data_IF_909093977868
#
_entry.id   IF_909093977868
#
_cell.length_a   1.000
_cell.length_b   1.000
_cell.length_c   1.000
_cell.angle_alpha   90.00
_cell.angle_beta   90.00
_cell.angle_gamma   90.00
#
_symmetry.space_group_name_H-M   'P 1'
#
loop_
_entity.id
_entity.type
_entity.pdbx_description
1 polymer ?
#
# COMPACT_ATOMS: atom_id res chain seq x y z
N UNK A 1 -34.23 11.97 -20.57
CA UNK A 1 -32.84 11.36 -20.27
C UNK A 1 -33.05 10.63 -19.17
N UNK A 2 -32.60 9.29 -18.82
CA UNK A 2 -32.28 9.00 -17.38
C UNK A 2 -31.08 9.93 -16.72
N UNK A 3 -31.26 10.41 -15.70
CA UNK A 3 -30.26 10.85 -15.02
C UNK A 3 -28.96 10.17 -14.45
N UNK A 4 -27.99 10.39 -14.43
CA UNK A 4 -26.72 9.24 -15.27
C UNK A 4 -26.86 9.34 -13.25
N UNK A 5 -26.90 8.18 -12.29
CA UNK A 5 -27.11 8.12 -10.97
C UNK A 5 -24.91 8.02 -10.75
N UNK A 6 -25.17 8.99 -9.94
CA UNK A 6 -23.61 9.49 -9.00
C UNK A 6 -23.02 8.37 -8.46
N UNK A 7 -21.66 7.24 -8.71
CA UNK A 7 -21.55 6.43 -8.17
C UNK A 7 -20.43 6.27 -6.74
N UNK A 8 -21.47 6.70 -5.39
CA UNK A 8 -20.30 7.37 -4.24
C UNK A 8 -19.72 6.33 -3.76
N UNK A 9 -18.54 5.33 -3.68
CA UNK A 9 -17.86 4.56 -3.17
C UNK A 9 -16.82 4.66 -2.01
N UNK A 10 -17.30 4.49 -1.00
CA UNK A 10 -16.07 4.40 0.03
C UNK A 10 -15.25 2.84 0.14
N UNK A 11 -14.29 2.94 0.10
CA UNK A 11 -13.61 1.45 0.52
C UNK A 11 -13.30 1.88 1.94
N UNK A 12 -13.05 1.22 2.31
CA UNK A 12 -12.78 0.78 4.15
C UNK A 12 -12.08 -0.96 3.90
N UNK A 13 -11.86 -1.05 5.02
CA UNK A 13 -11.07 -2.09 4.99
C UNK A 13 -10.67 -3.15 6.60
N UNK A 14 -10.28 -4.10 6.62
CA UNK A 14 -10.86 -4.53 7.93
C UNK A 14 -9.62 -4.63 8.65
N UNK A 15 -8.23 -4.64 8.24
CA UNK A 15 -6.51 -3.63 8.58
C UNK A 15 -6.07 -3.16 8.05
N UNK A 16 -5.12 -1.86 8.77
CA UNK A 16 -4.27 -1.59 7.92
C UNK A 16 -3.50 -2.13 6.61
N UNK A 17 -3.30 -1.94 5.71
CA UNK A 17 -2.36 -2.24 4.93
C UNK A 17 -3.24 -3.34 3.84
N UNK A 18 -4.84 -3.96 4.30
CA UNK A 18 -4.65 -4.62 3.03
C UNK A 18 -5.26 -3.97 1.78
N UNK A 19 -4.66 -3.37 1.05
CA UNK A 19 -4.30 -3.08 -0.07
C UNK A 19 -5.63 -2.07 -0.78
N UNK A 20 -5.87 -0.96 0.26
CA UNK A 20 -6.92 0.09 -0.06
C UNK A 20 -6.44 1.01 -1.09
N UNK A 21 -5.60 1.74 -1.42
CA UNK A 21 -4.67 1.65 -1.94
C UNK A 21 -4.54 1.06 -3.85
N UNK A 22 -4.32 -0.08 -3.62
CA UNK A 22 -4.28 -0.87 -4.36
C UNK A 22 -5.73 -0.75 -5.34
N UNK A 23 -6.64 -1.02 -4.77
CA UNK A 23 -8.15 -1.08 -5.36
C UNK A 23 -8.82 0.38 -5.89
N UNK A 24 -7.74 1.27 -5.06
CA UNK A 24 -8.43 2.68 -5.20
C UNK A 24 -7.80 2.89 -6.74
N UNK A 25 -6.62 2.33 -6.93
CA UNK A 25 -6.03 2.95 -8.05
C UNK A 25 -6.63 2.14 -9.43
N UNK A 26 -6.71 0.72 -8.93
CA UNK A 26 -7.31 -0.53 -10.06
C UNK A 26 -8.84 -0.16 -10.28
N UNK A 27 -9.83 0.43 -9.53
CA UNK A 27 -10.94 1.09 -9.26
C UNK A 27 -11.08 2.41 -10.56
N UNK A 28 -10.18 3.21 -10.05
CA UNK A 28 -9.75 4.52 -10.39
C UNK A 28 -9.98 4.28 -12.11
N UNK A 29 -8.89 3.70 -12.37
CA UNK A 29 -8.69 3.38 -13.74
C UNK A 29 -9.29 2.03 -14.92
N UNK A 30 -10.38 1.24 -13.59
CA UNK A 30 -11.34 0.58 -14.40
C UNK A 30 -12.52 1.30 -15.05
N UNK A 31 -12.81 2.39 -14.24
CA UNK A 31 -13.97 3.73 -14.38
C UNK A 31 -13.24 4.25 -15.07
N UNK A 32 -11.95 4.91 -15.22
CA UNK A 32 -11.59 5.64 -16.78
C UNK A 32 -11.25 4.91 -18.50
N UNK A 33 -10.82 3.73 -17.95
CA UNK A 33 -11.49 2.70 -19.38
C UNK A 33 -12.43 2.69 -19.62
N UNK A 34 -13.45 2.86 -18.63
CA UNK A 34 -15.19 2.06 -18.79
C UNK A 34 -16.07 4.07 -19.80
N UNK A 35 -14.77 5.57 -19.72
CA UNK A 35 -15.25 6.72 -19.53
C UNK A 35 -16.26 7.66 -18.60
N UNK A 36 -16.26 6.86 -17.37
CA UNK A 36 -16.73 7.24 -16.04
C UNK A 36 -15.81 8.16 -15.31
N UNK A 37 -16.35 9.85 -15.90
CA UNK A 37 -15.50 10.63 -15.19
C UNK A 37 -15.51 10.76 -13.67
N UNK A 38 -14.02 9.90 -12.89
CA UNK A 38 -13.61 9.68 -11.79
C UNK A 38 -13.25 10.71 -11.14
N UNK A 39 -13.49 10.37 -9.84
CA UNK A 39 -12.60 12.10 -8.46
C UNK A 39 -11.89 10.73 -7.59
N UNK A 40 -11.37 11.17 -6.52
CA UNK A 40 -10.71 10.03 -5.35
C UNK A 40 -11.04 11.67 -4.46
N UNK A 41 -11.40 11.07 -3.17
CA UNK A 41 -10.78 11.62 -2.19
C UNK A 41 -10.76 10.72 -0.58
N UNK A 42 -9.81 11.20 0.05
CA UNK A 42 -9.06 10.55 1.17
C UNK A 42 -9.70 11.63 2.21
N UNK A 43 -10.93 11.40 3.17
CA UNK A 43 -11.48 12.57 3.73
C UNK A 43 -10.28 12.43 4.86
N UNK A 44 -10.45 11.59 5.72
CA UNK A 44 -9.25 12.11 6.86
C UNK A 44 -7.69 11.20 6.43
N UNK A 45 -6.99 11.61 6.25
CA UNK A 45 -5.60 11.12 6.09
C UNK A 45 -4.73 10.79 7.60
N UNK A 46 -4.00 9.79 7.50
CA UNK A 46 -2.92 9.86 8.88
C UNK A 46 -1.81 9.58 8.67
N UNK A 47 -1.34 10.07 7.48
CA UNK A 47 -0.22 9.96 6.85
C UNK A 47 0.24 11.31 5.82
N UNK A 48 1.13 12.08 6.18
CA UNK A 48 1.32 13.62 5.24
C UNK A 48 2.58 13.67 4.85
N UNK A 49 2.35 13.94 3.54
CA UNK A 49 3.36 14.84 2.59
C UNK A 49 2.94 16.28 2.54
N UNK A 50 4.34 16.76 2.74
CA UNK A 50 4.26 18.46 2.34
C UNK A 50 4.95 18.64 1.56
N UNK A 51 3.74 19.78 0.37
CA UNK A 51 4.05 19.79 -1.26
C UNK A 51 3.66 21.35 -0.60
N UNK A 52 4.73 22.19 -0.70
CA UNK A 52 4.76 23.25 -0.71
C UNK A 52 4.54 23.58 0.63
N UNK A 53 3.26 24.77 0.73
CA UNK A 53 2.44 24.97 2.22
C UNK A 53 1.47 23.92 2.75
N UNK A 54 1.11 22.72 2.03
CA UNK A 54 -0.04 22.22 2.14
C UNK A 54 0.25 20.59 2.83
N UNK A 55 -0.26 20.37 3.66
CA UNK A 55 0.08 19.27 4.07
C UNK A 55 -1.45 18.28 3.47
N UNK A 56 -1.17 16.65 2.57
CA UNK A 56 -1.43 16.02 2.13
C UNK A 56 -1.24 14.61 2.01
N UNK A 57 -2.37 13.64 2.57
CA UNK A 57 -2.50 12.52 2.17
C UNK A 57 -1.99 11.75 1.54
N UNK A 58 -0.16 10.71 2.09
CA UNK A 58 0.39 10.24 0.73
C UNK A 58 -0.35 9.49 -0.55
N UNK A 59 -1.81 8.86 -0.36
CA UNK A 59 -2.57 8.34 -0.84
C UNK A 59 -3.71 9.43 -2.04
N UNK A 60 -3.64 10.39 -1.31
CA UNK A 60 -4.14 11.69 -2.27
C UNK A 60 -3.42 11.79 -3.00
N UNK A 61 -2.22 12.23 -2.59
CA UNK A 61 -0.99 12.47 -3.34
C UNK A 61 -0.74 11.88 -4.31
N UNK A 62 -0.54 10.57 -4.13
CA UNK A 62 -0.26 8.92 -5.57
C UNK A 62 -1.26 9.66 -6.14
N UNK A 63 -2.35 9.22 -5.98
CA UNK A 63 -3.81 9.30 -7.10
C UNK A 63 -3.76 10.68 -7.79
N UNK A 64 -3.16 11.91 -7.21
CA UNK A 64 -3.34 12.99 -7.74
C UNK A 64 -2.27 13.28 -8.70
N UNK A 65 -0.99 12.62 -8.44
CA UNK A 65 0.38 12.47 -9.72
C UNK A 65 -0.52 11.62 -10.79
N UNK A 66 -0.85 10.40 -10.53
CA UNK A 66 -1.12 9.30 -11.36
C UNK A 66 -1.97 9.44 -12.29
N UNK A 67 -3.28 10.08 -12.08
CA UNK A 67 -4.51 10.51 -12.63
C UNK A 67 -4.41 12.20 -12.98
N UNK A 68 -3.22 12.81 -12.80
CA UNK A 68 -2.96 14.39 -13.30
C UNK A 68 -4.17 15.56 -12.51
N UNK A 69 -4.52 14.84 -11.68
CA UNK A 69 -5.78 15.92 -10.28
C UNK A 69 -4.98 16.15 -9.40
N UNK A 70 -3.54 16.48 -9.54
CA UNK A 70 -2.89 17.34 -8.74
C UNK A 70 -3.17 18.99 -8.43
N UNK A 71 -4.05 19.25 -9.32
CA UNK A 71 -4.68 20.92 -8.99
C UNK A 71 -6.17 20.73 -7.93
N UNK A 72 -6.00 19.40 -7.43
CA UNK A 72 -7.32 19.25 -6.36
C UNK A 72 -6.71 18.94 -5.13
N UNK A 73 -5.91 18.89 -5.03
CA UNK A 73 -5.26 18.17 -3.61
C UNK A 73 -5.63 18.62 -2.75
N UNK A 74 -6.01 19.79 -2.23
CA UNK A 74 -6.73 20.00 -0.96
C UNK A 74 -8.21 19.70 -0.70
N UNK A 75 -8.64 19.57 -1.66
CA UNK A 75 -9.91 19.39 -1.60
C UNK A 75 -9.58 17.57 -1.53
N UNK A 76 -8.82 16.64 -2.06
CA UNK A 76 -8.03 15.49 -2.21
C UNK A 76 -8.34 14.77 -0.95
N UNK A 77 -7.73 15.75 0.26
CA UNK A 77 -7.21 15.76 1.64
C UNK A 77 -8.02 16.69 2.60
N UNK A 78 -9.23 16.96 2.78
CA UNK A 78 -9.92 17.94 3.52
C UNK A 78 -8.88 17.97 4.82
N UNK A 79 -8.97 16.90 5.68
CA UNK A 79 -8.68 16.40 7.04
C UNK A 79 -7.31 15.76 7.28
N UNK A 80 -5.98 16.27 7.78
CA UNK A 80 -4.70 15.54 7.93
C UNK A 80 -4.63 15.31 9.78
N UNK A 81 -4.35 13.90 10.26
CA UNK A 81 -4.19 13.71 11.13
C UNK A 81 -2.79 13.43 11.77
N UNK A 82 -1.99 14.59 12.13
CA UNK A 82 -0.46 14.77 12.31
C UNK A 82 -0.41 14.05 13.76
N UNK A 83 1.33 14.13 14.36
CA UNK A 83 1.16 13.81 15.90
C UNK A 83 0.50 14.71 16.66
N UNK A 84 -0.05 13.80 17.83
CA UNK A 84 -0.72 14.78 18.84
C UNK A 84 -2.44 15.26 18.45
N UNK A 85 -2.70 14.97 17.20
CA UNK A 85 -4.44 16.24 16.96
C UNK A 85 -5.55 15.13 17.91
N UNK A 86 -4.80 13.89 17.97
CA UNK A 86 -5.69 13.13 18.69
C UNK A 86 -6.41 13.85 20.06
N UNK A 87 -5.08 13.78 20.88
CA UNK A 87 -4.86 14.22 22.06
C UNK A 87 -5.46 16.03 22.10
N UNK A 88 -5.47 16.86 21.15
CA UNK A 88 -6.05 18.24 20.92
C UNK A 88 -7.31 18.20 20.73
N UNK A 89 -7.77 17.12 19.72
CA UNK A 89 -9.34 17.20 19.90
C UNK A 89 -10.01 16.63 20.67
N UNK A 90 -9.29 15.89 21.52
CA UNK A 90 -10.23 15.38 22.76
C UNK A 90 -10.30 16.49 23.83
N UNK A 91 -8.97 17.55 24.19
CA UNK A 91 -9.49 18.24 24.98
C UNK A 91 -10.07 19.38 24.48
N UNK A 92 -10.25 19.70 23.24
CA UNK A 92 -11.04 20.63 22.11
C UNK A 92 -11.66 20.73 21.30
N UNK A 93 -12.69 19.70 21.24
CA UNK A 93 -13.51 18.89 20.35
C UNK A 93 -13.95 20.28 19.37
N UNK A 94 -13.78 20.11 18.03
CA UNK A 94 -14.32 21.16 17.23
C UNK A 94 -14.67 20.31 16.17
N UNK A 95 -16.04 19.10 15.80
CA UNK A 95 -16.43 18.37 14.86
C UNK A 95 -17.29 18.83 13.50
N UNK A 96 -17.66 20.47 13.64
CA UNK A 96 -18.55 21.12 13.06
C UNK A 96 -17.45 21.52 12.37
N UNK A 97 -16.14 21.37 12.58
CA UNK A 97 -14.99 22.55 11.55
C UNK A 97 -14.35 21.43 10.52
N UNK A 98 -14.34 19.93 11.32
CA UNK A 98 -13.95 19.00 10.51
C UNK A 98 -14.83 18.31 9.15
N UNK A 99 -16.75 18.41 9.79
CA UNK A 99 -17.50 18.15 8.88
C UNK A 99 -18.03 18.98 8.14
N UNK A 100 -17.58 19.97 8.03
CA UNK A 100 -17.77 21.09 7.35
C UNK A 100 -17.03 21.11 6.00
N UNK A 101 -15.33 20.60 6.49
CA UNK A 101 -14.21 20.87 5.44
C UNK A 101 -14.41 19.26 4.42
N UNK A 102 -14.99 18.38 5.04
CA UNK A 102 -15.18 17.01 4.48
C UNK A 102 -16.31 17.38 3.48
N UNK A 103 -17.41 17.76 3.97
CA UNK A 103 -18.55 17.64 3.02
C UNK A 103 -18.52 18.86 1.98
N UNK A 104 -17.85 19.73 2.07
CA UNK A 104 -17.32 21.11 1.12
C UNK A 104 -16.53 20.30 0.02
N UNK A 105 -15.51 19.88 0.55
CA UNK A 105 -14.44 18.95 -0.77
C UNK A 105 -14.96 18.14 -1.09
N UNK A 106 -15.95 17.07 -0.87
CA UNK A 106 -16.37 15.90 -1.08
C UNK A 106 -17.77 16.75 -2.45
N UNK A 107 -18.57 17.87 -2.11
CA UNK A 107 -19.39 18.45 -2.99
C UNK A 107 -18.69 18.97 -4.17
N UNK A 108 -17.20 19.64 -4.05
CA UNK A 108 -16.88 20.22 -4.82
C UNK A 108 -16.04 18.88 -5.71
N UNK A 109 -15.41 17.96 -5.45
CA UNK A 109 -15.15 17.11 -6.06
C UNK A 109 -15.65 16.96 -6.79
N UNK A 110 -17.03 16.46 -6.84
CA UNK A 110 -18.31 15.50 -6.97
C UNK A 110 -19.05 16.27 -8.07
N UNK A 111 -18.58 17.84 -8.55
CA UNK A 111 -19.36 18.66 -9.15
C UNK A 111 -18.85 17.85 -10.49
N UNK A 112 -19.82 17.85 -11.55
CA UNK A 112 -19.46 16.91 -13.12
C UNK A 112 -18.34 16.29 -13.23
N UNK A 113 -19.28 15.01 -12.14
CA UNK A 113 -18.12 13.40 -12.03
C UNK A 113 -18.99 13.08 -12.16
N UNK A 114 -18.89 11.85 -12.71
CA UNK A 114 -19.95 10.19 -12.55
C UNK A 114 -19.82 9.65 -11.71
N UNK A 115 -18.43 9.61 -10.53
CA UNK A 115 -18.21 8.81 -10.11
C UNK A 115 -16.78 9.42 -8.80
N UNK A 116 -17.10 8.88 -7.66
CA UNK A 116 -16.17 9.44 -6.32
C UNK A 116 -15.46 8.32 -5.73
N UNK A 117 -14.30 8.07 -5.41
CA UNK A 117 -13.51 6.74 -4.99
C UNK A 117 -13.10 7.72 -3.42
N UNK A 118 -14.16 7.56 -2.00
CA UNK A 118 -13.47 7.93 -1.09
C UNK A 118 -12.86 6.56 -0.61
N UNK A 119 -11.87 7.20 0.13
CA UNK A 119 -10.40 6.18 0.85
C UNK A 119 -10.46 6.01 1.88
N UNK A 120 -11.31 5.44 3.15
CA UNK A 120 -10.79 5.63 4.74
C UNK A 120 -9.50 4.89 4.52
N UNK A 121 -9.55 4.98 6.19
CA UNK A 121 -8.25 4.28 6.87
C UNK A 121 -8.32 3.33 7.64
N UNK A 122 -7.97 2.22 7.38
CA UNK A 122 -7.83 1.13 8.33
C UNK A 122 -9.15 0.69 8.14
N UNK A 123 -10.34 0.42 9.61
CA UNK A 123 -11.16 -0.44 10.01
C UNK A 123 -12.30 0.35 10.08
N UNK A 124 -13.79 0.05 10.19
CA UNK A 124 -15.34 0.82 9.87
C UNK A 124 -14.82 1.97 11.52
N UNK A 125 -14.11 1.49 12.23
CA UNK A 125 -14.47 2.05 13.72
C UNK A 125 -12.72 3.42 13.49
N UNK A 126 -12.22 3.17 12.83
CA UNK A 126 -10.59 4.31 12.66
C UNK A 126 -11.40 5.72 12.22
N UNK A 127 -10.73 6.22 13.11
CA UNK A 127 -11.48 7.88 13.77
C UNK A 127 -12.38 8.10 14.42
N UNK A 128 -12.95 7.31 15.19
CA UNK A 128 -14.20 7.37 16.32
C UNK A 128 -13.59 8.63 17.09
N UNK A 129 -12.08 8.70 17.65
CA UNK A 129 -11.43 9.65 18.61
C UNK A 129 -11.82 11.03 18.09
N UNK A 130 -11.93 11.47 17.00
CA UNK A 130 -12.12 12.48 16.32
C UNK A 130 -13.57 12.57 16.31
N UNK A 131 -14.75 11.35 16.41
CA UNK A 131 -15.98 11.46 16.04
C UNK A 131 -16.61 11.41 14.29
N UNK A 132 -15.58 11.36 13.67
CA UNK A 132 -15.01 11.30 12.23
C UNK A 132 -14.45 9.49 11.79
N UNK A 133 -15.08 8.39 12.52
CA UNK A 133 -14.80 6.69 11.82
C UNK A 133 -14.94 6.90 10.24
N UNK A 134 -14.87 5.87 9.57
CA UNK A 134 -15.18 5.44 8.15
C UNK A 134 -16.50 5.18 8.20
N UNK A 135 -17.11 4.80 9.39
CA UNK A 135 -18.82 4.46 8.84
C UNK A 135 -19.31 5.80 9.39
N UNK A 136 -18.71 6.69 10.33
CA UNK A 136 -19.85 8.13 10.38
C UNK A 136 -19.28 9.04 9.18
N UNK A 137 -18.21 8.89 8.38
CA UNK A 137 -17.63 9.65 7.26
C UNK A 137 -18.74 8.98 5.76
N UNK A 138 -18.38 8.03 5.72
CA UNK A 138 -19.56 6.96 5.20
C UNK A 138 -21.07 7.40 4.79
N UNK A 139 -21.79 7.86 6.15
CA UNK A 139 -22.91 8.00 6.36
C UNK A 139 -23.14 10.05 6.07
N UNK A 140 -21.80 10.08 6.48
CA UNK A 140 -22.09 11.82 6.76
C UNK A 140 -22.45 12.00 4.95
N UNK A 141 -21.58 11.31 3.51
CA UNK A 141 -21.31 11.29 2.40
C UNK A 141 -22.31 10.95 1.82
N UNK A 142 -23.29 10.10 2.61
CA UNK A 142 -24.32 9.02 1.54
C UNK A 142 -23.36 8.03 0.51
N UNK A 143 -22.48 7.35 1.26
CA UNK A 143 -21.78 6.37 0.16
C UNK A 143 -21.88 5.28 0.57
N UNK A 144 -21.54 4.39 -0.72
CA UNK A 144 -22.26 3.23 -0.15
C UNK A 144 -20.96 2.28 0.03
N UNK A 145 -20.55 1.62 0.80
CA UNK A 145 -19.07 0.66 1.20
C UNK A 145 -18.91 -0.46 0.25
N UNK A 146 -17.52 -0.63 0.15
CA UNK A 146 -16.34 -1.93 -0.56
C UNK A 146 -15.56 -1.94 1.05
N UNK A 147 -15.91 -3.17 1.13
CA UNK A 147 -15.25 -3.55 2.49
C UNK A 147 -13.60 -4.13 1.75
N UNK A 148 -12.44 -4.19 2.04
CA UNK A 148 -11.14 -4.93 1.70
C UNK A 148 -11.38 -5.44 2.79
N UNK A 149 -10.81 -6.89 2.72
CA UNK A 149 -10.33 -8.09 3.84
C UNK A 149 -8.59 -8.62 3.22
N UNK A 150 -8.05 -9.50 3.98
CA UNK A 150 -7.04 -10.23 3.58
C UNK A 150 -7.77 -11.80 3.66
N UNK A 151 -7.16 -12.78 2.94
CA UNK A 151 -7.44 -13.74 2.69
C UNK A 151 -7.41 -14.63 4.10
N UNK A 152 -7.96 -15.39 4.06
CA UNK A 152 -8.49 -16.29 5.34
C UNK A 152 -9.74 -16.87 5.19
N UNK A 153 -10.49 -17.46 6.07
CA UNK A 153 -11.83 -18.11 5.77
C UNK A 153 -12.67 -17.38 7.25
N UNK A 154 -11.96 -18.44 8.33
CA UNK A 154 -12.90 -17.88 9.53
C UNK A 154 -12.85 -16.60 9.99
N UNK A 155 -11.77 -15.78 10.14
CA UNK A 155 -10.67 -14.69 10.42
C UNK A 155 -11.62 -13.71 9.19
N UNK A 156 -12.05 -14.09 8.58
CA UNK A 156 -12.04 -12.91 7.37
C UNK A 156 -13.60 -12.62 7.29
N UNK A 157 -14.41 -13.68 7.62
CA UNK A 157 -15.76 -13.99 7.76
C UNK A 157 -16.02 -12.74 9.11
N UNK A 158 -15.29 -13.65 10.35
CA UNK A 158 -16.12 -12.85 11.25
C UNK A 158 -15.18 -11.17 11.28
N UNK A 159 -14.43 -10.94 11.11
CA UNK A 159 -14.14 -9.66 11.07
C UNK A 159 -14.70 -8.71 10.06
N UNK A 160 -15.25 -9.27 8.88
CA UNK A 160 -16.03 -8.65 7.95
C UNK A 160 -17.62 -8.07 8.52
N UNK A 161 -18.12 -8.97 9.29
CA UNK A 161 -19.56 -9.45 10.09
C UNK A 161 -19.21 -8.27 11.03
N UNK A 162 -18.21 -8.26 12.00
CA UNK A 162 -17.70 -7.00 13.01
C UNK A 162 -18.02 -5.63 12.64
N UNK A 163 -17.14 -5.25 11.77
CA UNK A 163 -17.11 -3.79 10.55
C UNK A 163 -18.82 -3.67 10.10
N UNK A 164 -19.38 -4.70 9.28
CA UNK A 164 -20.49 -4.50 8.66
C UNK A 164 -21.50 -4.00 9.93
N UNK A 165 -21.25 -4.37 11.15
CA UNK A 165 -22.14 -3.89 12.35
C UNK A 165 -22.30 -2.31 12.16
N UNK A 166 -20.97 -1.93 12.15
CA UNK A 166 -20.62 -0.33 12.61
C UNK A 166 -21.50 0.13 11.49
N UNK A 167 -21.06 -0.33 10.30
CA UNK A 167 -21.72 0.35 8.95
C UNK A 167 -23.09 0.45 9.07
N UNK A 168 -23.94 -0.75 9.56
CA UNK A 168 -25.39 -1.03 9.50
C UNK A 168 -25.78 -0.50 10.53
N UNK A 169 -24.95 0.02 11.81
CA UNK A 169 -25.53 0.99 12.85
C UNK A 169 -25.71 2.27 12.82
N UNK A 170 -25.06 2.87 11.43
CA UNK A 170 -24.60 4.16 10.82
C UNK A 170 -25.71 4.61 9.60
N UNK A 171 -26.91 3.60 9.25
CA UNK A 171 -27.47 3.41 7.93
C UNK A 171 -26.39 3.26 6.41
N UNK A 172 -25.38 2.78 6.81
CA UNK A 172 -24.94 2.73 5.24
C UNK A 172 -24.83 1.57 4.79
N UNK A 173 -25.36 1.80 3.54
CA UNK A 173 -25.46 0.11 2.36
C UNK A 173 -24.17 0.00 2.11
N UNK A 174 -23.49 -1.48 1.91
CA UNK A 174 -22.25 -2.22 1.87
C UNK A 174 -22.49 -2.74 0.83
N UNK A 175 -21.95 -2.54 -0.41
CA UNK A 175 -22.03 -3.32 -1.86
C UNK A 175 -21.56 -4.62 -1.53
N UNK A 176 -20.74 -5.22 -1.14
CA UNK A 176 -19.57 -6.27 -0.20
C UNK A 176 -18.51 -6.02 -0.87
N UNK A 177 -17.60 -6.94 -0.93
CA UNK A 177 -16.84 -7.42 -0.09
C UNK A 177 -15.25 -7.54 -0.95
N UNK A 178 -14.30 -7.34 -1.00
CA UNK A 178 -13.30 -7.70 -1.80
C UNK A 178 -12.05 -8.97 -1.27
N UNK A 179 -11.67 -9.60 -1.34
CA UNK A 179 -10.98 -10.55 -0.44
C UNK A 179 -9.67 -10.46 -1.15
N UNK A 180 -8.35 -9.57 -0.47
CA UNK A 180 -6.96 -9.46 -1.52
C UNK A 180 -5.96 -10.12 -0.41
N UNK A 181 -4.92 -10.57 -1.02
CA UNK A 181 -3.63 -11.21 -0.74
C UNK A 181 -3.87 -12.57 -0.39
N UNK A 182 -4.52 -12.91 -1.25
CA UNK A 182 -4.87 -14.35 -1.31
C UNK A 182 -4.00 -15.72 -2.13
N UNK A 183 -3.35 -16.45 -0.84
CA UNK A 183 -2.17 -17.37 -1.23
C UNK A 183 -2.46 -17.67 -2.68
N UNK A 184 -1.48 -18.08 -3.95
CA UNK A 184 -1.91 -18.43 -4.91
C UNK A 184 -2.19 -19.76 -5.34
N UNK A 185 -1.95 -20.58 -4.44
CA UNK A 185 -1.67 -21.92 -3.88
C UNK A 185 -2.91 -22.28 -3.16
N UNK A 186 -3.68 -21.27 -2.63
CA UNK A 186 -4.90 -21.32 -1.83
C UNK A 186 -6.11 -21.37 -2.62
N UNK A 187 -5.61 -20.50 -3.83
CA UNK A 187 -6.88 -19.17 -4.24
C UNK A 187 -8.42 -19.75 -4.87
N UNK A 188 -7.85 -20.98 -5.58
CA UNK A 188 -9.62 -21.45 -5.74
C UNK A 188 -10.65 -22.26 -4.65
N UNK A 189 -9.65 -22.60 -3.48
CA UNK A 189 -10.29 -23.12 -1.96
C UNK A 189 -10.83 -22.15 -1.25
N UNK A 190 -9.93 -21.00 -1.10
CA UNK A 190 -10.18 -19.90 -0.66
C UNK A 190 -11.85 -18.82 -1.11
N UNK A 191 -11.40 -18.80 -2.43
CA UNK A 191 -12.87 -18.29 -3.33
C UNK A 191 -13.88 -19.09 -3.31
N UNK A 192 -13.81 -20.05 -3.53
CA UNK A 192 -14.83 -21.19 -3.18
C UNK A 192 -15.56 -21.16 -1.81
N UNK A 193 -14.77 -21.61 -0.63
CA UNK A 193 -15.50 -21.44 0.24
C UNK A 193 -16.00 -19.67 0.80
N UNK A 194 -15.48 -18.97 0.53
CA UNK A 194 -15.80 -17.30 1.23
C UNK A 194 -16.43 -16.92 0.52
N UNK A 195 -16.85 -17.44 -0.96
CA UNK A 195 -18.80 -16.81 -1.72
C UNK A 195 -19.58 -18.02 -1.20
N UNK A 196 -19.39 -18.83 -0.60
CA UNK A 196 -20.49 -19.36 -0.23
C UNK A 196 -20.90 -18.84 1.52
N UNK A 197 -19.82 -18.59 2.31
CA UNK A 197 -19.84 -17.97 3.49
C UNK A 197 -20.11 -16.81 3.51
N UNK A 198 -19.52 -15.79 2.89
CA UNK A 198 -20.11 -14.64 2.53
C UNK A 198 -21.81 -14.60 1.83
N UNK A 199 -22.13 -15.18 1.03
CA UNK A 199 -23.41 -15.67 1.35
C UNK A 199 -24.41 -15.77 1.86
N UNK A 200 -24.12 -16.18 2.79
CA UNK A 200 -25.07 -17.21 4.21
C UNK A 200 -25.28 -16.45 4.47
N UNK A 201 -24.09 -15.12 4.94
CA UNK A 201 -24.33 -14.08 5.86
C UNK A 201 -25.43 -12.70 5.12
N UNK A 202 -25.72 -12.89 3.47
CA UNK A 202 -26.25 -11.89 3.42
C UNK A 202 -25.16 -10.89 2.59
N UNK A 203 -24.02 -11.10 2.34
CA UNK A 203 -22.77 -10.55 1.56
C UNK A 203 -22.42 -10.88 0.43
N UNK A 204 -21.88 -9.57 -0.74
CA UNK A 204 -21.91 -10.20 -1.66
C UNK A 204 -20.32 -10.43 -2.16
N UNK A 205 -19.43 -11.48 -2.72
CA UNK A 205 -18.43 -11.54 -2.81
C UNK A 205 -17.91 -10.84 -4.21
N UNK A 206 -17.43 -9.90 -4.21
CA UNK A 206 -16.85 -8.84 -5.62
C UNK A 206 -15.70 -9.07 -6.26
N UNK A 207 -15.26 -9.79 -5.56
CA UNK A 207 -13.35 -10.37 -5.84
C UNK A 207 -12.77 -10.60 -5.20
N UNK A 208 -12.22 -12.00 -5.56
CA UNK A 208 -10.58 -12.31 -4.84
C UNK A 208 -9.91 -11.94 -5.54
N UNK A 209 -8.63 -11.39 -5.27
CA UNK A 209 -7.16 -11.20 -5.98
C UNK A 209 -5.77 -12.02 -5.58
N UNK A 210 -5.34 -12.49 -6.10
CA UNK A 210 -4.17 -13.60 -5.79
C UNK A 210 -2.75 -12.64 -5.03
N UNK A 211 -2.25 -12.64 -3.96
CA UNK A 211 -1.05 -12.31 -3.50
C UNK A 211 0.02 -11.98 -4.70
N UNK A 212 0.16 -11.00 -5.41
CA UNK A 212 1.04 -10.52 -5.51
C UNK A 212 2.66 -10.11 -5.11
N UNK A 213 3.90 -10.40 -5.22
CA UNK A 213 4.86 -10.14 -4.93
C UNK A 213 5.47 -8.59 -5.36
N UNK A 214 5.10 -8.68 -6.40
CA UNK A 214 5.53 -6.79 -7.20
C UNK A 214 5.16 -6.05 -6.71
N UNK A 215 4.18 -6.02 -5.65
CA UNK A 215 2.97 -5.10 -5.32
C UNK A 215 3.57 -4.96 -3.88
N UNK A 216 4.35 -5.97 -3.36
CA UNK A 216 4.87 -5.40 -1.74
C UNK A 216 6.47 -5.32 -2.01
N UNK A 217 7.53 -5.68 -3.26
CA UNK A 217 8.44 -5.79 -3.15
C UNK A 217 8.85 -4.26 -3.16
N UNK A 218 9.72 -3.67 -2.15
CA UNK A 218 10.38 -2.37 -1.65
C UNK A 218 11.34 -1.86 -3.18
N UNK A 219 11.70 -0.60 -3.45
CA UNK A 219 12.99 -0.61 -3.85
C UNK A 219 14.12 -0.17 -2.81
N UNK A 220 15.16 -0.55 -2.97
CA UNK A 220 16.66 -0.42 -2.10
C UNK A 220 16.70 1.18 -1.42
N UNK A 221 15.96 2.26 -2.01
CA UNK A 221 15.68 3.97 -1.23
C UNK A 221 14.63 3.12 -0.43
N UNK A 222 13.91 2.96 -0.75
CA UNK A 222 12.67 3.05 -0.10
C UNK A 222 13.16 1.85 1.62
N UNK A 223 13.64 0.90 1.10
CA UNK A 223 14.70 -0.06 2.44
C UNK A 223 15.16 1.32 3.66
N UNK A 224 16.17 1.78 2.51
CA UNK A 224 17.24 3.02 3.32
C UNK A 224 16.39 4.01 3.72
N UNK A 225 15.08 4.39 3.64
CA UNK A 225 14.42 5.10 4.21
C UNK A 225 13.92 4.93 5.38
N UNK A 226 13.23 3.96 5.52
CA UNK A 226 11.93 3.27 6.33
C UNK A 226 13.00 2.94 6.94
N UNK A 227 14.37 1.85 7.25
CA UNK A 227 14.90 1.59 7.65
C UNK A 227 16.09 2.64 8.58
N UNK A 228 16.14 3.84 7.90
CA UNK A 228 17.90 4.91 8.19
C UNK A 228 18.69 3.99 8.17
N UNK A 229 18.93 3.34 7.32
CA UNK A 229 20.14 2.93 6.53
C UNK A 229 20.99 4.22 5.86
N UNK A 230 22.12 4.00 6.29
CA UNK A 230 23.21 4.88 6.05
C UNK A 230 23.87 4.24 4.48
N UNK A 231 23.70 5.00 3.17
CA UNK A 231 23.80 4.34 2.13
C UNK A 231 25.39 5.09 1.44
N UNK A 232 26.61 4.15 1.60
CA UNK A 232 27.30 4.27 1.55
C UNK A 232 28.51 4.28 0.05
N UNK A 233 27.74 3.37 -0.65
CA UNK A 233 27.80 3.33 -2.39
C UNK A 233 27.11 3.44 -2.68
N UNK A 234 27.34 3.53 -4.07
CA UNK A 234 25.73 2.64 -5.22
C UNK A 234 24.40 3.45 -5.54
N UNK A 235 24.59 4.67 -5.66
CA UNK A 235 23.70 5.54 -5.45
C UNK A 235 22.73 5.08 -6.61
N UNK A 236 22.83 5.07 -7.44
CA UNK A 236 22.64 4.37 -9.33
C UNK A 236 21.49 3.25 -9.29
N UNK A 237 21.97 2.84 -8.34
CA UNK A 237 21.05 1.24 -7.84
C UNK A 237 20.13 1.12 -7.04
N UNK A 238 19.84 2.81 -6.48
CA UNK A 238 19.02 2.69 -5.38
C UNK A 238 17.28 2.10 -5.95
N UNK A 239 17.07 2.31 -7.06
CA UNK A 239 15.84 2.14 -7.40
C UNK A 239 15.31 1.02 -7.65
N UNK A 240 16.94 -0.21 -7.41
CA UNK A 240 16.38 -1.33 -7.77
C UNK A 240 15.22 -2.26 -7.11
N UNK A 241 14.69 -2.86 -7.53
CA UNK A 241 13.47 -3.94 -6.71
C UNK A 241 14.65 -5.00 -5.89
N UNK A 242 14.07 -5.08 -4.26
CA UNK A 242 13.93 -6.00 -3.86
C UNK A 242 13.16 -6.89 -3.52
N UNK A 243 12.99 -8.31 -4.02
CA UNK A 243 12.32 -9.33 -4.06
C UNK A 243 12.17 -10.29 -3.57
N UNK A 244 13.48 -10.50 -2.97
CA UNK A 244 13.69 -11.38 -1.84
C UNK A 244 14.87 -10.95 -1.26
N UNK A 245 15.03 -11.09 0.40
CA UNK A 245 16.03 -11.09 1.10
C UNK A 245 17.34 -12.29 2.14
N UNK A 246 18.15 -12.27 1.78
CA UNK A 246 18.60 -13.41 2.53
C UNK A 246 19.83 -12.57 3.18
N UNK A 247 20.24 -13.98 4.72
CA UNK A 247 20.74 -13.60 5.83
C UNK A 247 21.82 -13.87 5.95
N UNK A 248 22.88 -13.44 5.21
CA UNK A 248 24.12 -14.49 4.75
C UNK A 248 24.96 -14.39 6.20
N UNK A 249 24.73 -15.78 6.78
CA UNK A 249 25.36 -16.55 7.89
C UNK A 249 26.45 -17.09 7.76
N UNK A 250 26.18 -17.76 6.69
CA UNK A 250 26.68 -19.09 6.35
C UNK A 250 27.68 -19.30 5.92
N UNK A 251 28.79 -20.37 5.38
CA UNK A 251 29.63 -19.95 4.28
C UNK A 251 29.33 -19.71 3.07
N UNK A 252 30.29 -19.12 2.14
CA UNK A 252 30.13 -18.49 0.85
C UNK A 252 29.09 -19.29 -0.30
N UNK A 253 29.90 -20.32 0.26
CA UNK A 253 29.56 -21.05 -1.40
C UNK A 253 27.97 -21.88 -1.19
N UNK A 254 27.26 -21.85 0.00
CA UNK A 254 26.22 -22.28 0.16
C UNK A 254 24.99 -21.13 0.12
N UNK A 255 25.97 -19.52 0.16
CA UNK A 255 24.75 -18.42 -0.04
C UNK A 255 24.39 -18.19 -1.41
N UNK A 256 25.20 -18.43 -2.50
CA UNK A 256 25.16 -18.31 -3.86
C UNK A 256 23.81 -19.50 -4.31
N UNK A 257 23.53 -20.40 -3.49
CA UNK A 257 21.98 -21.36 -4.11
C UNK A 257 20.69 -20.32 -3.46
N UNK A 258 20.97 -19.48 -2.36
CA UNK A 258 19.88 -18.51 -2.15
C UNK A 258 19.55 -17.22 -3.00
N UNK A 259 20.84 -17.05 -3.61
CA UNK A 259 20.92 -15.67 -4.51
C UNK A 259 20.07 -15.87 -5.98
N UNK A 260 19.20 -14.98 -5.89
CA UNK A 260 18.37 -14.92 -7.41
C UNK A 260 17.78 -13.64 -7.34
N UNK A 261 17.14 -13.11 -8.88
CA UNK A 261 16.88 -11.68 -9.13
C UNK A 261 16.62 -10.86 -7.75
N UNK A 262 16.61 -9.90 -7.59
CA UNK A 262 16.57 -9.16 -6.88
C UNK A 262 16.90 -9.14 -5.11
N UNK A 263 17.50 -9.99 -5.00
CA UNK A 263 18.74 -10.03 -3.66
C UNK A 263 18.74 -9.04 -3.13
N UNK A 264 18.59 -8.77 -1.37
CA UNK A 264 19.07 -7.82 -0.78
C UNK A 264 19.91 -8.67 0.44
N UNK A 265 20.90 -8.68 0.50
CA UNK A 265 21.70 -9.53 1.15
C UNK A 265 22.23 -8.69 2.66
N UNK A 266 21.81 -9.26 3.72
CA UNK A 266 22.36 -8.98 5.33
C UNK A 266 23.40 -9.45 5.46
N UNK A 267 24.62 -8.93 6.00
CA UNK A 267 25.98 -9.27 6.97
C UNK A 267 26.45 -8.70 7.33
N UNK A 268 27.38 -9.24 8.29
CA UNK A 268 28.03 -8.55 9.68
C UNK A 268 28.69 -7.43 8.53
N UNK A 269 29.41 -6.76 9.13
CA UNK A 269 30.83 -5.38 7.98
C UNK A 269 32.08 -6.21 7.89
N UNK A 270 31.84 -7.25 9.37
CA UNK A 270 33.75 -8.10 9.62
C UNK A 270 33.73 -9.48 8.11
N UNK A 271 32.06 -10.01 7.76
CA UNK A 271 32.34 -11.32 6.81
C UNK A 271 32.80 -10.97 5.59
N UNK A 272 33.85 -10.48 4.92
CA UNK A 272 34.48 -9.89 3.84
C UNK A 272 34.17 -11.34 3.14
N UNK A 273 33.80 -12.49 3.58
CA UNK A 273 34.50 -13.56 2.66
C UNK A 273 32.61 -13.80 1.56
N UNK A 274 31.86 -13.29 2.48
CA UNK A 274 30.33 -13.11 1.95
C UNK A 274 29.88 -11.48 1.33
N UNK A 275 30.82 -10.48 1.92
CA UNK A 275 30.38 -9.39 0.91
C UNK A 275 31.26 -9.59 -0.76
N UNK A 276 32.62 -10.64 -0.96
CA UNK A 276 33.27 -10.26 -1.30
C UNK A 276 31.90 -11.29 -2.64
N UNK A 277 31.95 -12.29 -2.08
CA UNK A 277 30.57 -13.17 -2.50
C UNK A 277 29.40 -12.44 -3.47
N UNK A 278 29.06 -11.57 -2.71
CA UNK A 278 27.93 -10.40 -3.25
C UNK A 278 28.32 -9.88 -3.98
N UNK A 279 29.42 -9.18 -3.98
CA UNK A 279 29.71 -8.38 -5.45
C UNK A 279 30.70 -9.27 -6.38
N UNK A 280 30.81 -10.40 -6.23
CA UNK A 280 31.20 -10.79 -7.31
C UNK A 280 30.05 -11.37 -8.26
N UNK A 281 28.73 -11.74 -7.54
CA UNK A 281 27.99 -12.61 -8.33
C UNK A 281 26.71 -11.44 -8.84
N UNK A 282 27.47 -10.06 -8.20
CA UNK A 282 26.32 -8.50 -8.69
C UNK A 282 27.83 -8.02 -10.40
N UNK A 283 28.37 -8.42 -10.21
CA UNK A 283 29.50 -8.05 -11.82
C UNK A 283 28.90 -9.25 -12.15
N UNK A 284 28.88 -10.71 -12.21
CA UNK A 284 28.99 -11.52 -12.93
C UNK A 284 27.70 -11.79 -13.90
N UNK A 285 26.55 -10.98 -12.97
CA UNK A 285 25.17 -10.79 -13.83
C UNK A 285 25.04 -9.50 -15.16
N UNK A 286 26.20 -8.68 -15.16
CA UNK A 286 26.26 -7.73 -16.23
C UNK A 286 26.08 -8.01 -17.65
N UNK A 287 26.01 -9.40 -17.92
CA UNK A 287 25.83 -10.03 -19.42
C UNK A 287 24.65 -9.33 -19.83
N UNK A 288 23.56 -8.38 -19.52
CA UNK A 288 22.84 -7.82 -19.89
C UNK A 288 21.57 -8.06 -19.94
N UNK A 289 21.26 -8.86 -18.73
CA UNK A 289 19.39 -9.05 -18.90
C UNK A 289 19.27 -9.32 -16.90
N UNK A 290 20.11 -9.17 -15.95
CA UNK A 290 19.13 -9.03 -14.53
C UNK A 290 20.65 -8.74 -13.47
N UNK A 291 19.96 -7.45 -12.89
CA UNK A 291 20.70 -7.76 -11.54
C UNK A 291 20.84 -8.51 -10.36
N UNK A 292 21.28 -9.41 -10.01
CA UNK A 292 20.89 -10.69 -9.18
C UNK A 292 21.16 -10.23 -7.64
N UNK A 293 21.81 -9.29 -7.26
CA UNK A 293 21.85 -8.53 -6.12
C UNK A 293 21.41 -6.96 -6.36
N UNK A 294 20.57 -6.91 -6.02
CA UNK A 294 19.57 -5.18 -5.75
C UNK A 294 20.35 -4.35 -5.13
N UNK A 295 21.11 -4.87 -3.27
CA UNK A 295 22.15 -4.34 -2.82
C UNK A 295 22.71 -4.84 -1.55
N UNK A 296 23.51 -4.27 -0.72
CA UNK A 296 23.93 -5.11 0.76
C UNK A 296 23.57 -4.30 1.54
N UNK A 297 23.29 -4.93 2.52
CA UNK A 297 22.96 -4.47 4.15
C UNK A 297 24.62 -5.00 4.75
N UNK A 298 25.44 -4.00 5.58
CA UNK A 298 26.44 -4.17 6.33
C UNK A 298 25.73 -3.72 7.71
N UNK A 299 26.24 -4.59 8.86
CA UNK A 299 25.29 -4.89 10.25
C UNK A 299 26.52 -4.50 11.61
N UNK A 300 26.03 -3.86 12.26
CA UNK A 300 27.17 -3.99 13.79
C UNK A 300 27.96 -3.23 13.58
N UNK A 301 27.60 -1.85 13.20
CA UNK A 301 28.10 -0.44 12.59
C UNK A 301 29.62 -0.84 12.11
N UNK A 302 30.20 -2.51 11.65
CA UNK A 302 31.27 -2.73 11.11
C UNK A 302 31.62 -1.67 9.59
N UNK A 303 32.71 -1.06 9.65
CA UNK A 303 32.72 -0.79 8.38
C UNK A 303 34.23 -1.47 7.62
N UNK A 304 33.81 -2.18 6.52
CA UNK A 304 35.38 -3.21 5.97
C UNK A 304 36.26 -2.18 5.81
N UNK A 305 37.68 -3.04 5.52
CA UNK A 305 38.53 -2.55 5.71
C UNK A 305 38.87 -1.07 4.05
N UNK A 306 39.32 -0.28 4.13
CA UNK A 306 39.38 0.35 3.02
C UNK A 306 40.03 -0.12 1.65
N UNK A 307 40.34 -1.28 1.33
CA UNK A 307 40.38 -1.86 0.22
C UNK A 307 39.04 -2.61 -0.47
N UNK A 308 38.62 -3.45 0.80
CA UNK A 308 37.28 -3.71 0.20
C UNK A 308 35.92 -2.61 -0.10
N UNK A 309 36.17 -1.77 1.02
CA UNK A 309 35.64 -0.19 1.04
C UNK A 309 35.26 0.32 -0.70
N UNK A 310 36.63 0.30 -1.21
CA UNK A 310 36.85 0.74 -2.57
C UNK A 310 36.43 -0.42 -3.50
N UNK A 311 36.38 -1.48 -3.14
CA UNK A 311 35.84 -2.43 -4.54
C UNK A 311 34.75 -2.40 -4.48
N UNK A 312 33.63 -2.18 -3.23
CA UNK A 312 32.10 -1.73 -3.19
C UNK A 312 31.86 -0.32 -3.69
N UNK A 313 32.70 0.06 -3.78
CA UNK A 313 32.34 1.27 -4.54
C UNK A 313 32.42 1.32 -6.15
N UNK A 314 33.32 0.57 -6.43
CA UNK A 314 34.08 0.29 -7.76
C UNK A 314 32.19 -1.00 -7.96
N UNK A 315 32.31 -1.67 -7.58
CA UNK A 315 30.88 -2.45 -7.98
C UNK A 315 29.65 -1.58 -8.80
N UNK A 316 29.82 -0.27 -7.93
CA UNK A 316 28.53 0.18 -8.41
C UNK A 316 26.87 -0.04 -7.80
N UNK A 317 27.36 -1.30 -7.23
CA UNK A 317 26.17 -2.18 -6.31
C UNK A 317 25.72 -0.83 -5.05
N UNK A 318 24.35 -1.12 -4.36
CA UNK A 318 24.12 -0.14 -3.31
C UNK A 318 24.77 -0.94 -2.24
N UNK A 319 25.32 -0.05 -1.58
CA UNK A 319 25.67 -0.86 0.02
C UNK A 319 25.23 0.55 0.69
N UNK A 320 24.63 -0.42 2.17
CA UNK A 320 24.00 0.11 2.84
C UNK A 320 24.98 -0.08 4.15
N UNK A 321 24.61 0.44 5.39
CA UNK A 321 25.48 0.39 6.62
C UNK A 321 24.58 0.91 7.49
N UNK A 322 24.78 -0.15 8.66
CA UNK A 322 23.95 0.28 9.88
C UNK A 322 24.03 -0.42 11.20
N UNK A 323 24.55 0.39 12.59
CA UNK A 323 24.81 0.12 14.16
C UNK A 323 23.87 -1.06 14.39
N UNK A 324 22.47 -1.42 13.79
CA UNK A 324 21.71 -2.43 14.01
C UNK A 324 22.41 -3.93 13.82
N UNK A 325 22.52 -4.99 15.08
CA UNK A 325 22.41 -6.25 14.71
C UNK A 325 21.45 -7.01 13.63
N UNK A 326 22.58 -7.78 12.78
CA UNK A 326 21.42 -8.62 11.79
C UNK A 326 20.27 -9.33 12.11
N UNK A 327 19.73 -9.91 12.98
CA UNK A 327 18.75 -10.31 13.14
C UNK A 327 17.69 -9.03 13.21
N UNK A 328 18.01 -7.97 14.21
CA UNK A 328 17.13 -6.49 14.29
C UNK A 328 16.95 -6.36 12.87
N UNK A 329 17.97 -6.13 11.67
CA UNK A 329 17.31 -5.61 10.60
C UNK A 329 16.75 -6.52 9.35
N UNK A 330 17.07 -7.86 10.23
CA UNK A 330 16.01 -8.91 9.35
C UNK A 330 14.72 -8.84 10.05
N UNK A 331 14.52 -8.78 10.98
CA UNK A 331 13.10 -8.66 11.85
C UNK A 331 12.60 -7.32 11.20
N UNK A 332 12.75 -6.37 10.97
CA UNK A 332 12.26 -4.78 10.56
C UNK A 332 12.48 -4.69 9.23
N UNK A 333 13.16 -5.53 7.91
CA UNK A 333 12.46 -5.89 7.05
C UNK A 333 11.77 -6.89 6.76
N UNK A 334 11.37 -8.11 7.64
CA UNK A 334 10.15 -8.63 7.46
C UNK A 334 9.06 -7.92 7.89
N UNK A 335 8.74 -7.06 8.63
CA UNK A 335 7.58 -6.54 9.11
C UNK A 335 7.20 -5.06 8.32
N UNK A 336 8.48 -5.17 6.99
CA UNK A 336 8.53 -3.36 6.43
C UNK A 336 7.32 -3.56 5.55
N UNK A 337 7.04 -2.34 5.69
CA UNK A 337 5.33 -1.76 4.79
C UNK A 337 5.78 -0.82 4.02
N UNK A 338 6.38 -1.49 2.82
CA UNK A 338 6.18 0.07 1.62
C UNK A 338 5.13 0.12 0.58
N UNK A 339 4.98 1.30 0.91
CA UNK A 339 3.30 1.53 -0.06
C UNK A 339 3.83 1.81 -0.96
N UNK A 340 3.14 1.99 -2.21
CA UNK A 340 3.11 2.16 -3.69
C UNK A 340 3.12 3.79 -3.94
N UNK A 341 4.18 4.26 -4.45
CA UNK A 341 4.89 5.69 -5.08
C UNK A 341 4.55 5.78 -6.40
N UNK A 342 4.39 7.17 -6.86
CA UNK A 342 4.11 7.76 -7.94
C UNK A 342 5.05 7.53 -8.95
N UNK A 343 6.18 6.96 -8.78
CA UNK A 343 7.35 6.55 -9.25
C UNK A 343 7.29 4.77 -9.49
N UNK A 344 6.38 4.11 -9.18
CA UNK A 344 6.50 2.81 -9.07
C UNK A 344 4.92 2.55 -10.36
N UNK A 345 5.38 2.86 -11.40
CA UNK A 345 4.62 2.74 -12.47
C UNK A 345 4.56 1.30 -12.86
N UNK A 346 5.46 0.17 -12.64
CA UNK A 346 4.79 -0.92 -12.65
C UNK A 346 4.01 -1.81 -11.60
N UNK A 347 3.91 -1.34 -10.42
CA UNK A 347 2.72 -1.63 -9.66
C UNK A 347 1.49 -0.86 -10.21
N UNK A 348 1.68 0.19 -10.25
CA UNK A 348 0.34 1.36 -10.34
C UNK A 348 -0.65 0.55 -11.80
N UNK A 349 0.50 0.24 -12.83
CA UNK A 349 0.09 -0.83 -13.49
C UNK A 349 -0.68 -2.26 -13.34
N UNK A 350 -0.12 -3.08 -12.84
CA UNK A 350 -0.51 -4.55 -12.14
C UNK A 350 -1.37 -4.29 -11.11
N UNK A 351 -1.65 -3.35 -10.34
CA UNK A 351 -2.48 -3.01 -9.24
C UNK A 351 -4.46 -2.79 -10.79
N UNK A 352 -4.08 -2.03 -11.74
CA UNK A 352 -4.67 -2.08 -12.84
C UNK A 352 -5.27 -3.23 -12.99
N UNK A 353 -4.44 -4.13 -13.33
CA UNK A 353 -4.34 -5.44 -14.04
C UNK A 353 -5.23 -6.39 -13.36
N UNK A 354 -4.88 -6.32 -11.66
CA UNK A 354 -5.11 -7.47 -10.94
C UNK A 354 -6.60 -6.94 -11.21
N UNK A 355 -7.26 -5.54 -10.66
CA UNK A 355 -8.95 -5.05 -10.04
C UNK A 355 -8.94 -5.69 -11.39
N UNK A 356 -8.83 -5.39 -12.49
CA UNK A 356 -9.87 -5.81 -13.84
C UNK A 356 -9.88 -7.35 -14.36
N UNK A 357 -8.83 -7.66 -13.85
CA UNK A 357 -8.74 -9.48 -13.86
C UNK A 357 -9.87 -9.91 -12.69
N UNK A 358 -9.55 -9.51 -11.62
CA UNK A 358 -10.51 -10.07 -10.28
C UNK A 358 -11.46 -9.88 -9.56
N UNK A 359 -11.45 -8.47 -10.14
CA UNK A 359 -13.12 -8.07 -9.25
C UNK A 359 -14.21 -7.77 -10.32
N UNK A 360 -15.35 -7.74 -9.94
CA UNK A 360 -16.59 -7.39 -10.68
C UNK A 360 -16.71 -6.22 -10.80
N UNK A 361 -16.21 -5.48 -11.52
CA UNK A 361 -16.62 -4.07 -11.85
C UNK A 361 -18.10 -3.34 -12.09
N UNK A 362 -18.70 -4.50 -13.24
CA UNK A 362 -20.25 -4.63 -13.43
C UNK A 362 -20.66 -4.69 -12.21
N UNK A 363 -20.71 -5.89 -11.23
CA UNK A 363 -21.17 -5.51 -10.06
C UNK A 363 -21.65 -4.80 -9.33
N UNK A 364 -20.57 -3.31 -8.87
CA UNK A 364 -20.41 -2.43 -8.37
C UNK A 364 -20.87 -1.51 -9.25
N UNK A 365 -21.06 -1.52 -10.61
CA UNK A 365 -21.92 -0.31 -11.36
C UNK A 365 -22.99 -0.35 -10.69
N UNK A 366 -23.56 -1.41 -11.13
CA UNK A 366 -25.04 -1.87 -10.96
C UNK A 366 -25.76 -1.77 -9.35
N UNK A 367 -25.00 -1.26 -8.18
CA UNK A 367 -25.13 -1.44 -6.98
C UNK A 367 -25.60 -0.29 -6.97
N UNK A 368 -25.67 0.84 -7.99
CA UNK A 368 -25.81 2.12 -7.85
C UNK A 368 -26.96 2.49 -8.99
N UNK A 369 -27.82 1.81 -9.82
CA UNK A 369 -28.79 1.86 -10.53
C UNK A 369 -30.36 1.57 -9.48
#
# INVERSE_FOLDING_TARGET
MKQKSFKNIFLSSIYQNAGKTTMSLGLYQAFKERKIKTTFMKPVGQQVVSVGDQHIDKDSYLMGKVFHTAKQFREMSPVTIGRGYTEKYIANPHKDKIQKAIQKSFENLARRKDAIIVEGTGHAGVGAVIDFSNADVAALLGSKVIMISGGGIGKSIDEIILNKALFDLRGVDMIGVIINKVLPKKYEKIKSVLKKGLKNKGIKLLGVIPYDPLLTAPTVEQVCDCLQLELVCGRGGVQQRVNNTIVAAMEPHNMIHYIKDGTLVITSGDRVDNILVAVSSHLVSNDGKSFRISGLILTGGLVPNPKITELLKKSKMPVMITEEDTYTVAARLENLICKIQKTDKDKIQEAACLVKKYVNIDAILKSFE
#
